data_IF_419054016887
#
_entry.id   IF_419054016887
#
_cell.length_a   1.000
_cell.length_b   1.000
_cell.length_c   1.000
_cell.angle_alpha   90.00
_cell.angle_beta   90.00
_cell.angle_gamma   90.00
#
_symmetry.space_group_name_H-M   'P 1'
#
loop_
_entity.id
_entity.type
_entity.pdbx_description
1 polymer ?
#
# COMPACT_ATOMS: atom_id res chain seq x y z
N UNK A 1 13.30 -7.14 -8.53
CA UNK A 1 11.89 -6.85 -8.89
C UNK A 1 11.75 -5.06 -9.10
N UNK A 2 11.52 -4.53 -9.80
CA UNK A 2 11.64 -3.12 -9.58
C UNK A 2 10.54 -2.87 -10.28
N UNK A 3 9.57 -1.98 -9.39
CA UNK A 3 8.32 -1.21 -9.60
C UNK A 3 8.61 0.54 -9.80
N UNK A 4 7.47 0.73 -11.14
CA UNK A 4 7.65 2.17 -11.18
C UNK A 4 6.19 2.52 -12.02
N UNK A 5 6.13 3.98 -11.58
CA UNK A 5 4.58 4.77 -11.35
C UNK A 5 4.69 6.35 -11.43
N UNK A 6 3.90 6.50 -12.41
CA UNK A 6 3.70 7.81 -13.02
C UNK A 6 1.78 7.71 -12.55
N UNK A 7 1.57 8.91 -12.40
CA UNK A 7 0.14 9.75 -12.90
C UNK A 7 -0.75 9.36 -14.12
N UNK A 8 0.02 9.06 -14.90
CA UNK A 8 -1.10 8.49 -16.17
C UNK A 8 -0.58 6.85 -16.86
N UNK A 9 0.01 6.75 -17.73
CA UNK A 9 0.26 5.23 -18.08
C UNK A 9 1.19 4.39 -18.20
N UNK A 10 2.36 4.83 -16.98
CA UNK A 10 3.49 4.71 -16.94
C UNK A 10 3.73 3.74 -15.58
N UNK A 11 2.55 3.19 -15.24
CA UNK A 11 3.02 2.05 -13.95
C UNK A 11 3.47 0.97 -14.62
N UNK A 12 4.17 0.61 -14.02
CA UNK A 12 4.79 -0.93 -14.55
C UNK A 12 5.33 -1.66 -13.30
N UNK A 13 5.68 -3.52 -13.58
CA UNK A 13 6.65 -3.79 -12.86
C UNK A 13 7.45 -4.53 -13.90
N UNK A 14 8.29 -4.59 -13.29
CA UNK A 14 9.51 -5.42 -13.69
C UNK A 14 10.68 -6.55 -13.09
N UNK A 15 11.09 -7.22 -13.78
CA UNK A 15 12.05 -8.56 -12.92
C UNK A 15 13.11 -8.07 -14.25
N UNK A 16 14.22 -8.20 -13.14
CA UNK A 16 15.95 -7.87 -13.63
C UNK A 16 16.42 -9.32 -13.33
N UNK A 17 17.22 -9.86 -14.13
CA UNK A 17 18.15 -11.17 -13.64
C UNK A 17 19.64 -10.70 -14.06
N UNK A 18 19.99 -11.59 -14.18
CA UNK A 18 21.48 -11.53 -13.73
C UNK A 18 22.55 -10.30 -13.74
N UNK A 19 22.43 -9.32 -12.77
CA UNK A 19 22.65 -8.70 -12.45
C UNK A 19 22.64 -6.62 -13.70
N UNK A 20 21.08 -7.08 -13.77
CA UNK A 20 20.80 -6.42 -14.41
C UNK A 20 20.51 -6.47 -16.45
N UNK A 21 21.65 -7.88 -16.57
CA UNK A 21 21.56 -7.98 -18.01
C UNK A 21 20.79 -8.17 -18.81
N UNK A 22 19.17 -8.82 -18.18
CA UNK A 22 17.58 -9.23 -18.76
C UNK A 22 17.19 -8.28 -17.43
N UNK A 23 16.09 -7.24 -18.50
CA UNK A 23 15.14 -6.74 -17.91
C UNK A 23 13.90 -6.79 -18.52
N UNK A 24 12.85 -7.16 -17.82
CA UNK A 24 11.48 -8.12 -18.50
C UNK A 24 10.23 -7.17 -18.16
N UNK A 25 9.47 -6.46 -18.87
CA UNK A 25 8.38 -6.07 -18.14
C UNK A 25 7.19 -6.90 -17.90
N UNK A 26 7.12 -7.33 -16.47
CA UNK A 26 5.77 -8.21 -16.48
C UNK A 26 4.34 -8.14 -16.15
N UNK A 27 4.57 -6.77 -15.91
CA UNK A 27 3.40 -6.12 -16.02
C UNK A 27 3.23 -4.54 -16.49
N UNK A 28 1.89 -4.25 -17.37
CA UNK A 28 2.35 -2.70 -17.58
C UNK A 28 0.68 -2.20 -17.57
N UNK A 29 0.09 -0.91 -17.12
CA UNK A 29 -0.56 -0.19 -17.35
C UNK A 29 -0.88 1.26 -16.70
N UNK A 30 -2.13 1.51 -16.16
CA UNK A 30 -2.15 2.93 -15.28
C UNK A 30 -2.11 2.74 -14.28
N UNK A 31 -2.22 3.50 -13.60
CA UNK A 31 -2.01 3.14 -11.95
C UNK A 31 -2.64 2.34 -11.31
N UNK A 32 -3.69 1.37 -11.64
CA UNK A 32 -4.62 0.66 -11.32
C UNK A 32 -3.02 -0.35 -10.55
N UNK A 33 -2.07 -0.62 -11.47
CA UNK A 33 -0.61 -1.63 -11.39
C UNK A 33 0.33 -0.99 -10.41
N UNK A 34 0.05 0.67 -10.26
CA UNK A 34 1.55 1.52 -9.83
C UNK A 34 1.36 0.76 -8.19
N UNK A 35 2.37 0.33 -7.81
CA UNK A 35 3.08 0.11 -6.59
C UNK A 35 4.29 0.32 -5.85
N UNK A 36 4.11 0.60 -4.61
CA UNK A 36 4.88 1.49 -3.94
C UNK A 36 5.67 0.06 -3.04
N UNK A 37 4.51 -1.40 -2.27
CA UNK A 37 5.26 -2.11 -1.28
C UNK A 37 5.05 -3.40 -2.25
N UNK A 38 5.84 -4.39 -1.90
CA UNK A 38 6.14 -5.88 -2.61
C UNK A 38 7.10 -6.34 -1.81
N UNK A 39 6.73 -7.88 -1.92
CA UNK A 39 7.47 -9.12 -1.43
C UNK A 39 7.77 -10.44 -2.59
N UNK A 40 9.01 -10.45 -2.58
CA UNK A 40 9.37 -11.46 -3.07
C UNK A 40 8.68 -12.95 -2.82
N UNK A 41 8.10 -13.97 -3.23
CA UNK A 41 7.41 -14.79 -3.31
C UNK A 41 7.86 -16.19 -3.71
N UNK A 42 7.76 -17.19 -2.99
CA UNK A 42 8.07 -18.62 -4.23
C UNK A 42 7.56 -18.78 -5.45
N UNK A 43 5.75 -17.91 -5.66
CA UNK A 43 5.41 -17.87 -6.62
C UNK A 43 5.43 -17.00 -7.70
N UNK A 44 6.28 -15.74 -6.59
CA UNK A 44 6.37 -14.79 -7.82
C UNK A 44 6.40 -13.22 -6.78
N UNK A 45 5.49 -13.06 -6.65
CA UNK A 45 5.66 -11.27 -6.22
C UNK A 45 4.46 -11.04 -5.71
N UNK A 46 3.92 -10.77 -4.50
CA UNK A 46 3.26 -10.23 -3.46
C UNK A 46 3.41 -8.72 -3.77
N UNK A 47 1.94 -8.11 -3.43
CA UNK A 47 2.01 -6.87 -3.85
C UNK A 47 0.93 -5.73 -3.83
N UNK A 48 1.13 -4.77 -3.48
CA UNK A 48 -0.02 -4.34 -2.94
C UNK A 48 -0.03 -2.60 -3.98
N UNK A 49 -1.31 -2.24 -4.41
CA UNK A 49 -1.86 -1.22 -5.09
C UNK A 49 -1.39 0.04 -4.40
N UNK A 50 -0.99 1.17 -4.70
CA UNK A 50 -1.07 2.27 -4.61
C UNK A 50 -1.75 3.35 -5.71
N UNK A 51 -2.82 3.23 -5.60
CA UNK A 51 -3.79 4.54 -6.50
C UNK A 51 -4.79 5.50 -5.80
N UNK A 52 -4.20 6.49 -6.01
CA UNK A 52 -5.41 7.67 -5.37
C UNK A 52 -6.82 7.57 -6.66
N UNK A 53 -6.72 7.14 -7.82
CA UNK A 53 -7.48 7.10 -8.94
C UNK A 53 -8.29 5.72 -8.96
N UNK A 54 -7.83 4.55 -9.12
CA UNK A 54 -8.51 3.56 -9.14
C UNK A 54 -8.52 2.45 -7.28
N UNK A 55 -9.54 1.95 -7.07
CA UNK A 55 -9.61 1.00 -6.14
C UNK A 55 -8.70 0.06 -6.11
N UNK A 56 -8.43 -0.36 -4.54
CA UNK A 56 -7.06 -0.71 -4.88
C UNK A 56 -6.50 -2.00 -4.04
N UNK A 57 -5.36 -2.75 -3.80
CA UNK A 57 -5.65 -4.23 -3.56
C UNK A 57 -4.78 -5.13 -3.41
N UNK A 58 -4.68 -6.09 -2.53
CA UNK A 58 -3.52 -6.84 -2.42
C UNK A 58 -3.33 -7.81 -3.42
N UNK A 59 -2.09 -7.83 -4.20
CA UNK A 59 -2.31 -8.41 -5.38
C UNK A 59 -1.06 -10.04 -5.31
N UNK A 60 -0.94 -11.29 -5.72
CA UNK A 60 -0.24 -11.78 -6.66
C UNK A 60 0.15 -11.89 -7.62
N UNK A 61 1.44 -11.75 -8.31
CA UNK A 61 1.44 -11.56 -9.62
C UNK A 61 2.32 -12.90 -9.79
N UNK A 62 1.91 -14.03 -10.52
CA UNK A 62 2.12 -15.39 -10.63
C UNK A 62 3.05 -15.92 -11.76
N UNK A 63 4.09 -16.37 -12.04
CA UNK A 63 3.79 -16.75 -13.51
C UNK A 63 3.59 -18.34 -13.63
N UNK A 64 2.33 -18.27 -14.76
CA UNK A 64 1.66 -19.52 -15.77
C UNK A 64 2.50 -20.25 -16.65
N UNK A 65 4.16 -20.44 -16.78
CA UNK A 65 4.02 -21.18 -17.65
C UNK A 65 4.84 -20.24 -18.95
N UNK A 66 3.83 -19.78 -19.54
CA UNK A 66 3.95 -18.71 -20.95
C UNK A 66 4.16 -17.21 -20.58
N UNK A 67 3.25 -17.08 -19.55
CA UNK A 67 3.49 -15.83 -18.80
C UNK A 67 3.34 -15.39 -17.37
N UNK A 68 2.97 -13.99 -17.17
CA UNK A 68 2.64 -13.69 -16.22
C UNK A 68 0.91 -12.67 -15.86
N UNK A 69 0.67 -13.39 -14.56
CA UNK A 69 -0.95 -13.55 -14.58
C UNK A 69 -1.35 -12.91 -12.76
N UNK A 70 -1.46 -11.69 -12.82
CA UNK A 70 -2.14 -11.05 -11.56
C UNK A 70 -3.33 -11.48 -10.54
N UNK A 71 -3.11 -12.19 -9.76
CA UNK A 71 -5.01 -12.27 -9.20
C UNK A 71 -4.64 -11.49 -8.14
N UNK A 72 -6.38 -10.59 -7.66
CA UNK A 72 -6.34 -10.07 -6.60
C UNK A 72 -6.55 -10.76 -5.02
N UNK A 73 -6.32 -10.81 -4.43
CA UNK A 73 -5.89 -11.41 -3.23
C UNK A 73 -7.33 -10.90 -1.93
N UNK A 74 -7.33 -9.59 -2.25
CA UNK A 74 -7.71 -8.71 -1.10
C UNK A 74 -7.91 -6.88 -1.31
N UNK A 75 -9.46 -6.47 -1.29
CA UNK A 75 -9.51 -5.36 -1.67
C UNK A 75 -9.39 -4.45 -0.54
N UNK A 76 -8.78 -3.17 -0.84
CA UNK A 76 -7.90 -2.63 0.43
C UNK A 76 -9.04 -0.77 0.23
N UNK A 77 -9.10 0.03 1.53
CA UNK A 77 -9.77 1.30 1.58
C UNK A 77 -9.16 2.06 0.48
N UNK A 78 -7.64 2.22 0.18
CA UNK A 78 -6.83 3.16 -0.34
C UNK A 78 -5.22 2.95 -0.67
N UNK A 79 -5.01 3.82 -1.05
CA UNK A 79 -3.24 3.85 -1.21
C UNK A 79 -2.67 3.02 -0.24
N UNK A 80 -1.69 1.84 -0.79
CA UNK A 80 -0.83 0.75 0.12
C UNK A 80 0.60 1.55 -0.33
N UNK A 81 1.30 2.30 0.81
CA UNK A 81 2.46 3.02 0.57
C UNK A 81 3.89 1.91 1.09
N UNK A 82 2.99 1.18 2.74
CA UNK A 82 4.27 1.01 3.36
C UNK A 82 3.67 -0.52 3.26
N UNK A 83 4.67 -1.53 3.80
CA UNK A 83 4.52 -2.98 4.30
C UNK A 83 5.93 -3.87 4.81
N UNK A 84 5.65 -4.49 6.07
CA UNK A 84 6.70 -5.19 6.59
C UNK A 84 6.31 -6.73 6.74
N UNK A 85 7.57 -7.59 6.58
CA UNK A 85 7.60 -8.90 7.03
C UNK A 85 7.44 -9.19 8.44
N UNK A 86 6.18 -9.94 9.39
CA UNK A 86 6.59 -9.87 10.97
C UNK A 86 5.89 -11.08 10.91
N UNK A 87 6.79 -12.17 12.04
CA UNK A 87 6.44 -13.32 12.21
C UNK A 87 6.01 -14.64 11.05
N UNK A 88 6.67 -14.32 9.84
CA UNK A 88 6.05 -14.87 8.54
C UNK A 88 4.79 -14.48 8.01
N UNK A 89 4.12 -13.57 8.01
CA UNK A 89 3.04 -12.98 7.85
C UNK A 89 3.60 -11.61 7.46
N UNK A 90 2.64 -10.93 6.14
CA UNK A 90 2.51 -9.61 5.62
C UNK A 90 1.69 -8.92 6.20
N UNK A 91 2.38 -7.80 6.05
CA UNK A 91 1.42 -6.77 6.84
C UNK A 91 1.03 -5.14 6.06
N UNK A 92 0.65 -5.03 5.71
CA UNK A 92 0.00 -3.54 4.90
C UNK A 92 -0.74 -2.48 5.23
N UNK A 93 -0.56 -1.26 4.89
CA UNK A 93 -1.35 -0.15 5.26
C UNK A 93 -1.67 0.24 4.27
N UNK A 94 -2.90 1.43 4.53
CA UNK A 94 -3.88 2.03 3.44
C UNK A 94 -3.63 3.26 3.81
N UNK A 95 -3.17 4.63 3.61
CA UNK A 95 -3.12 5.81 3.44
C UNK A 95 -4.50 6.40 3.39
N UNK A 96 -4.94 7.61 3.63
CA UNK A 96 -5.97 8.54 3.21
C UNK A 96 -5.25 9.84 2.03
N UNK A 97 -5.71 9.62 1.26
CA UNK A 97 -4.90 11.05 0.09
C UNK A 97 -6.00 12.04 -0.40
N UNK A 98 -5.64 13.18 -0.34
CA UNK A 98 -6.83 14.10 -0.86
C UNK A 98 -7.09 13.83 -2.03
N UNK A 99 -8.45 14.59 -2.56
CA UNK A 99 -8.21 14.25 -3.94
C UNK A 99 -7.49 15.65 -4.83
N UNK A 100 -6.85 14.84 -5.94
CA UNK A 100 -5.21 16.26 -6.51
C UNK A 100 -6.64 16.93 -7.89
N UNK A 101 -7.85 16.86 -7.59
CA UNK A 101 -8.28 17.71 -8.73
C UNK A 101 -8.09 19.15 -8.68
N UNK A 102 -7.43 19.84 -9.87
CA UNK A 102 -6.96 20.95 -9.59
C UNK A 102 -8.15 21.92 -9.32
N UNK A 103 -8.40 22.16 -7.73
CA UNK A 103 -9.24 23.47 -7.33
C UNK A 103 -8.32 24.23 -7.21
N UNK A 104 -8.64 26.03 -7.30
CA UNK A 104 -7.99 27.12 -7.02
C UNK A 104 -7.14 27.10 -5.61
N UNK A 105 -5.98 27.60 -6.22
CA UNK A 105 -5.04 27.78 -4.76
C UNK A 105 -5.61 27.74 -3.73
N UNK A 106 -6.17 28.27 -3.31
CA UNK A 106 -6.51 28.60 -2.05
C UNK A 106 -8.16 27.91 -1.17
N UNK A 107 -8.68 27.50 -2.39
CA UNK A 107 -9.79 25.93 -2.13
C UNK A 107 -9.19 24.89 -1.90
N UNK A 108 -7.98 24.60 -2.23
CA UNK A 108 -7.31 23.47 -1.86
C UNK A 108 -6.63 23.48 -0.82
N UNK A 109 -6.21 24.27 -0.14
CA UNK A 109 -5.66 24.23 1.07
C UNK A 109 -6.51 23.50 2.19
N UNK A 110 -7.82 24.38 1.96
CA UNK A 110 -8.88 23.25 3.37
C UNK A 110 -9.67 21.77 2.63
N UNK A 111 -9.56 21.57 1.32
CA UNK A 111 -9.85 20.60 0.50
C UNK A 111 -9.81 19.27 1.37
N UNK A 112 -11.21 18.70 2.01
CA UNK A 112 -10.58 17.43 2.53
C UNK A 112 -11.53 16.10 2.12
N UNK A 113 -11.61 16.62 0.83
CA UNK A 113 -12.21 15.39 -0.14
C UNK A 113 -10.68 14.55 -0.78
N UNK A 114 -11.23 13.16 -0.28
CA UNK A 114 -10.43 11.82 -0.82
C UNK A 114 -10.71 11.31 -2.23
N UNK A 115 -9.62 11.17 -2.79
CA UNK A 115 -9.07 10.25 -3.99
C UNK A 115 -10.25 9.73 -4.43
N UNK A 116 -10.46 9.17 -5.43
CA UNK A 116 -11.50 8.46 -5.74
C UNK A 116 -11.58 7.35 -5.73
N UNK A 117 -10.39 6.63 -5.62
CA UNK A 117 -9.81 4.93 -5.11
C UNK A 117 -9.87 5.06 -3.59
N UNK A 118 -10.48 5.99 -2.89
CA UNK A 118 -10.31 6.33 -1.41
C UNK A 118 -11.38 6.12 -0.83
N UNK A 119 -12.39 5.09 -0.27
CA UNK A 119 -13.42 4.66 0.45
C UNK A 119 -13.89 5.26 1.57
N UNK A 120 -13.15 5.21 2.54
CA UNK A 120 -12.98 6.05 3.62
C UNK A 120 -12.09 6.97 4.33
N UNK A 121 -12.28 7.38 5.13
CA UNK A 121 -11.33 8.38 6.11
C UNK A 121 -10.73 7.47 6.92
N UNK A 122 -9.99 6.86 6.58
CA UNK A 122 -9.31 6.07 7.64
C UNK A 122 -8.38 5.25 7.17
N UNK A 123 -7.20 5.11 8.27
CA UNK A 123 -5.83 3.88 7.78
C UNK A 123 -5.96 3.16 7.93
N UNK A 124 -5.75 1.38 7.44
CA UNK A 124 -5.91 0.54 7.86
C UNK A 124 -4.74 -0.24 8.06
N UNK A 125 -4.62 -0.91 8.75
CA UNK A 125 -3.31 -2.16 9.32
C UNK A 125 -4.05 -3.52 8.37
N UNK A 126 -3.31 -3.85 7.54
CA UNK A 126 -3.89 -5.24 7.01
C UNK A 126 -3.16 -6.13 7.08
N UNK A 127 -3.22 -7.81 7.40
CA UNK A 127 -1.81 -8.83 7.93
C UNK A 127 -2.74 -9.65 7.87
N UNK A 128 -1.69 -10.64 6.99
CA UNK A 128 -2.11 -12.46 6.39
C UNK A 128 -1.13 -12.86 6.15
N UNK A 129 -1.31 -14.08 5.18
CA UNK A 129 -0.95 -14.83 4.13
C UNK A 129 -1.46 -14.83 2.76
N UNK A 130 -0.51 -15.51 1.78
CA UNK A 130 -0.83 -15.90 0.69
C UNK A 130 -2.14 -16.98 0.72
N UNK A 131 -1.61 -17.93 1.92
CA UNK A 131 -2.56 -19.14 2.05
C UNK A 131 -3.66 -18.72 2.65
N UNK A 132 -4.10 -18.26 3.99
CA UNK A 132 -4.51 -17.67 4.96
C UNK A 132 -5.72 -16.64 4.43
N UNK A 133 -5.30 -15.69 3.65
CA UNK A 133 -5.71 -14.64 3.11
C UNK A 133 -5.58 -13.39 4.10
N UNK A 134 -6.02 -12.52 3.79
CA UNK A 134 -5.80 -11.08 4.44
C UNK A 134 -6.70 -10.72 4.87
N UNK A 135 -6.54 -9.97 6.15
CA UNK A 135 -7.89 -9.01 6.86
C UNK A 135 -7.26 -7.96 7.14
N UNK A 136 -8.22 -6.90 7.54
CA UNK A 136 -7.88 -5.90 8.48
C UNK A 136 -8.04 -6.05 10.02
N UNK A 137 -6.98 -5.88 10.45
CA UNK A 137 -6.32 -5.85 12.04
C UNK A 137 -6.58 -4.93 12.88
N UNK A 138 -6.60 -3.02 12.42
CA UNK A 138 -6.65 -1.65 12.67
C UNK A 138 -6.76 -1.15 12.15
N UNK A 139 -8.15 -0.36 12.34
CA UNK A 139 -8.38 0.81 11.62
C UNK A 139 -8.65 2.28 12.26
N UNK A 140 -7.80 3.09 11.68
CA UNK A 140 -7.63 4.69 12.55
C UNK A 140 -8.53 5.70 11.38
N UNK A 141 -9.07 6.27 12.13
CA UNK A 141 -9.48 7.62 11.32
C UNK A 141 -8.66 8.45 11.25
N UNK A 142 -8.72 8.98 10.32
CA UNK A 142 -8.01 10.27 9.78
C UNK A 142 -8.64 11.42 10.53
N UNK A 143 -7.71 12.10 11.16
CA UNK A 143 -7.90 13.62 12.02
C UNK A 143 -8.57 14.60 11.03
N UNK A 144 -9.15 15.41 11.73
CA UNK A 144 -10.02 16.67 10.55
C UNK A 144 -9.19 17.73 10.30
N UNK A 145 -7.64 17.47 10.34
CA UNK A 145 -7.08 18.66 10.03
C UNK A 145 -7.13 18.57 7.99
N UNK A 146 -6.67 19.57 7.71
CA UNK A 146 -6.79 19.65 6.23
C UNK A 146 -5.52 19.17 5.40
N UNK A 147 -5.55 17.99 4.47
CA UNK A 147 -4.56 17.15 4.11
C UNK A 147 -3.37 18.02 3.63
N UNK A 148 -3.24 19.54 3.03
CA UNK A 148 -1.88 20.43 2.40
C UNK A 148 -1.45 21.08 2.92
N UNK A 149 -2.41 21.34 4.50
CA UNK A 149 -1.69 22.15 5.63
C UNK A 149 -0.88 20.97 6.78
N UNK A 150 -1.44 20.14 6.73
CA UNK A 150 -0.69 18.97 7.42
C UNK A 150 -0.92 17.81 6.90
N UNK A 151 -0.59 16.62 7.75
CA UNK A 151 -0.48 15.21 7.02
C UNK A 151 -1.92 14.59 6.53
N UNK A 152 -1.81 13.64 5.69
CA UNK A 152 -2.95 12.78 5.44
C UNK A 152 -2.32 11.64 5.89
N UNK A 153 -3.62 10.84 6.65
CA UNK A 153 -3.54 9.72 7.23
C UNK A 153 -2.62 8.66 7.12
N UNK A 154 -1.96 8.54 8.02
CA UNK A 154 -0.93 7.33 7.68
C UNK A 154 -0.51 6.32 8.65
N UNK A 155 -0.14 4.85 8.23
CA UNK A 155 0.27 4.14 9.25
C UNK A 155 1.76 3.44 8.57
N UNK A 156 2.45 3.89 9.34
CA UNK A 156 4.13 3.58 9.01
C UNK A 156 4.65 2.23 10.06
N UNK A 157 5.78 1.49 8.89
CA UNK A 157 6.18 0.24 9.98
C UNK A 157 7.82 0.53 9.62
N UNK A 158 9.07 0.00 10.20
CA UNK A 158 10.02 -0.28 10.17
C UNK A 158 9.85 -0.87 8.87
N UNK A 159 10.89 -0.43 8.36
CA UNK A 159 11.31 -1.60 6.52
C UNK A 159 12.06 -2.36 7.19
N UNK A 160 11.97 -3.53 6.49
CA UNK A 160 12.77 -4.94 6.57
C UNK A 160 11.36 -6.10 6.86
N UNK A 161 11.85 -6.90 7.59
CA UNK A 161 11.37 -8.44 7.63
C UNK A 161 12.07 -8.26 9.35
N UNK A 162 10.84 -9.15 10.36
CA UNK A 162 11.14 -9.11 11.49
C UNK A 162 10.68 -10.62 11.61
N UNK A 163 11.51 -11.65 12.68
CA UNK A 163 11.21 -13.06 13.01
C UNK A 163 10.57 -12.81 13.98
N UNK A 164 10.39 -11.50 14.89
CA UNK A 164 9.88 -11.71 16.41
C UNK A 164 8.24 -11.66 15.57
N UNK A 165 7.58 -11.93 16.65
CA UNK A 165 5.81 -11.84 17.17
C UNK A 165 5.55 -9.92 17.16
N UNK A 166 6.71 -9.20 16.88
CA UNK A 166 6.07 -7.35 17.05
C UNK A 166 5.94 -6.81 16.27
N UNK A 167 5.06 -5.90 15.82
CA UNK A 167 4.38 -5.36 15.07
C UNK A 167 4.50 -4.18 15.81
N UNK A 168 5.64 -2.75 15.00
CA UNK A 168 5.92 -1.83 15.49
C UNK A 168 5.09 -0.40 14.64
N UNK A 169 4.31 0.12 15.19
CA UNK A 169 3.71 0.82 13.93
C UNK A 169 3.10 2.56 14.42
N UNK A 170 3.78 3.39 13.29
CA UNK A 170 3.99 4.31 13.76
C UNK A 170 2.97 5.78 12.89
N UNK A 171 1.87 5.97 13.82
CA UNK A 171 0.49 6.76 12.97
C UNK A 171 0.87 8.04 12.80
N UNK A 172 0.41 8.60 11.32
CA UNK A 172 0.55 10.08 11.18
C UNK A 172 -0.93 10.40 11.12
N UNK A 173 -1.48 11.41 11.29
CA UNK A 173 -2.59 12.22 11.33
C UNK A 173 -3.72 11.73 11.78
N UNK A 174 -3.51 10.19 12.29
CA UNK A 174 -4.81 9.70 12.64
C UNK A 174 -5.42 10.15 13.97
N UNK A 175 -6.55 9.82 14.53
CA UNK A 175 -7.25 10.68 15.52
C UNK A 175 -7.42 9.83 16.97
N UNK A 176 -6.67 10.53 17.50
CA UNK A 176 -6.78 10.18 18.88
C UNK A 176 -5.29 9.38 19.60
N UNK A 177 -4.20 9.12 18.36
CA UNK A 177 -3.18 8.67 18.49
C UNK A 177 -2.38 9.61 18.45
N UNK A 178 -2.31 10.43 17.68
CA UNK A 178 -0.68 11.71 18.00
C UNK A 178 -0.27 11.21 16.77
N UNK A 179 1.36 11.77 17.00
CA UNK A 179 2.72 10.89 16.37
C UNK A 179 3.31 9.98 17.59
N UNK A 180 2.55 8.97 17.60
CA UNK A 180 3.48 7.75 18.33
C UNK A 180 3.55 6.54 18.28
N UNK A 181 4.37 5.72 18.77
CA UNK A 181 4.81 4.42 18.43
C UNK A 181 3.82 3.16 19.54
N UNK A 182 3.41 2.17 18.53
CA UNK A 182 2.75 1.57 19.11
C UNK A 182 3.03 0.07 19.12
N UNK A 183 3.46 -0.91 19.89
CA UNK A 183 4.13 -2.23 19.94
C UNK A 183 2.53 -3.36 20.00
N UNK A 184 2.43 -4.23 19.31
CA UNK A 184 1.35 -5.08 19.07
C UNK A 184 2.57 -6.23 18.97
N UNK A 185 1.45 -7.14 19.93
CA UNK A 185 2.09 -8.53 19.96
C UNK A 185 1.43 -9.47 18.92
N UNK A 186 1.49 -10.01 17.79
CA UNK A 186 1.39 -11.07 16.78
C UNK A 186 0.95 -12.21 17.57
N UNK A 187 -0.52 -12.72 17.75
CA UNK A 187 -0.48 -14.62 18.66
C UNK A 187 -0.84 -15.12 17.23
N UNK A 188 0.26 -16.01 17.24
CA UNK A 188 -0.50 -17.48 16.35
C UNK A 188 -1.01 -18.06 16.27
#
# INVERSE_FOLDING_TARGET
>A
WILTGDFDEGAAIWVARNNFSTVESVVRGTQEVRACVAFPVPQGLLYATDSQLHGNSIRLLERDGVGWTHRQLHPVNGPVIYGAQVGGLYVFSTATEPNQSRSSRLSSLLDRRLGPGIHRNESHVILGSIERGFQTVLTRAKDPLPYRLFQFGNILFPSGASSNDQLFIYSIANRGVGMSTEVFRLKA
#
